data_IF_799236681013
#
_entry.id   IF_799236681013
#
_cell.length_a   1.000
_cell.length_b   1.000
_cell.length_c   1.000
_cell.angle_alpha   90.00
_cell.angle_beta   90.00
_cell.angle_gamma   90.00
#
_symmetry.space_group_name_H-M   'P 1'
#
loop_
_entity.id
_entity.type
_entity.pdbx_description
1 polymer ?
#
# COMPACT_ATOMS: atom_id res chain seq x y z
N UNK A 1 -6.43 8.63 -24.53
CA UNK A 1 -6.94 8.43 -23.08
C UNK A 1 -5.86 8.39 -21.93
N UNK A 2 -6.15 9.32 -21.31
CA UNK A 2 -4.79 9.29 -20.08
C UNK A 2 -5.40 8.73 -18.90
N UNK A 3 -4.90 7.35 -18.54
CA UNK A 3 -4.96 6.98 -17.17
C UNK A 3 -4.28 7.66 -16.24
N UNK A 4 -4.28 8.14 -15.41
CA UNK A 4 -3.05 8.93 -14.36
C UNK A 4 -2.81 7.37 -13.61
N UNK A 5 -1.57 6.80 -13.85
CA UNK A 5 -1.27 5.76 -12.98
C UNK A 5 -0.75 5.75 -11.49
N UNK A 6 -0.41 7.17 -11.42
CA UNK A 6 -0.52 7.55 -10.08
C UNK A 6 -1.48 7.73 -9.29
N UNK A 7 -2.58 6.63 -9.57
CA UNK A 7 -4.09 6.84 -8.76
C UNK A 7 -4.05 5.21 -8.54
N UNK A 8 -3.66 4.07 -9.17
CA UNK A 8 -3.29 2.93 -9.56
C UNK A 8 -2.58 2.36 -8.15
N UNK A 9 -2.07 2.94 -7.21
CA UNK A 9 -1.02 2.56 -6.15
C UNK A 9 -2.22 2.57 -5.01
N UNK A 10 -3.44 2.46 -5.18
CA UNK A 10 -4.26 2.57 -3.88
C UNK A 10 -6.04 2.20 -4.35
N UNK A 11 -5.66 1.60 -5.13
CA UNK A 11 -7.44 1.15 -5.87
C UNK A 11 -7.11 -0.23 -5.70
N UNK A 12 -6.97 -0.66 -4.27
CA UNK A 12 -7.79 -2.08 -4.53
C UNK A 12 -9.28 -2.10 -4.31
N UNK A 13 -10.28 -2.00 -5.08
CA UNK A 13 -11.65 -2.10 -4.91
C UNK A 13 -11.66 -3.62 -4.71
N UNK A 14 -11.88 -4.28 -3.25
CA UNK A 14 -12.53 -5.19 -2.74
C UNK A 14 -13.41 -4.81 -2.57
N UNK A 15 -14.50 -5.35 -3.61
CA UNK A 15 -15.78 -5.45 -3.52
C UNK A 15 -16.22 -6.45 -2.34
N UNK A 16 -16.97 -6.16 -1.13
CA UNK A 16 -16.93 -6.46 -0.37
C UNK A 16 -18.53 -6.41 -0.60
N UNK A 17 -19.34 -7.83 -0.78
CA UNK A 17 -20.90 -7.77 -0.40
C UNK A 17 -21.72 -7.61 0.68
N UNK A 18 -22.12 -6.32 0.75
CA UNK A 18 -22.75 -6.20 2.17
C UNK A 18 -23.55 -7.32 3.08
N UNK A 19 -22.95 -7.79 3.68
CA UNK A 19 -23.99 -8.59 5.05
C UNK A 19 -24.36 -7.32 5.44
N UNK A 20 -25.61 -7.50 6.29
CA UNK A 20 -26.25 -6.90 7.10
C UNK A 20 -25.60 -6.89 8.68
N UNK A 21 -25.14 -5.88 8.98
CA UNK A 21 -24.64 -5.81 10.58
C UNK A 21 -25.94 -6.16 11.68
N UNK A 22 -26.15 -6.93 12.00
CA UNK A 22 -26.84 -6.92 13.52
C UNK A 22 -25.98 -6.48 14.62
N UNK A 23 -26.05 -6.41 15.72
CA UNK A 23 -25.69 -5.75 16.80
C UNK A 23 -25.44 -7.53 17.01
N UNK A 24 -24.02 -7.93 17.10
CA UNK A 24 -23.85 -8.82 18.23
C UNK A 24 -22.01 -8.41 18.89
N UNK A 25 -22.40 -8.36 20.15
CA UNK A 25 -20.82 -8.31 21.37
C UNK A 25 -20.27 -9.37 20.67
N UNK A 26 -18.87 -8.99 20.39
CA UNK A 26 -17.80 -9.93 20.31
C UNK A 26 -17.86 -10.94 21.12
N UNK A 27 -18.07 -12.18 20.39
CA UNK A 27 -17.66 -13.25 20.91
C UNK A 27 -16.12 -13.17 20.35
N UNK A 28 -14.95 -13.45 20.97
CA UNK A 28 -13.88 -14.18 20.62
C UNK A 28 -14.07 -14.75 18.64
N UNK A 29 -13.91 -14.26 17.61
CA UNK A 29 -14.21 -15.08 16.36
C UNK A 29 -12.73 -16.04 17.14
N UNK A 30 -12.94 -17.38 16.84
CA UNK A 30 -11.62 -18.21 16.23
C UNK A 30 -10.89 -17.64 14.84
N UNK A 31 -9.92 -17.24 14.99
CA UNK A 31 -9.45 -16.75 14.02
C UNK A 31 -8.02 -17.96 13.61
N UNK A 32 -7.79 -18.16 12.27
CA UNK A 32 -7.23 -19.29 11.67
C UNK A 32 -5.60 -20.04 12.40
N UNK A 33 -5.51 -18.76 13.02
CA UNK A 33 -3.53 -18.50 13.25
C UNK A 33 -4.26 -18.16 15.27
N UNK A 34 -5.15 -17.86 15.64
CA UNK A 34 -5.55 -16.83 16.98
C UNK A 34 -5.40 -18.57 18.13
N UNK A 35 -4.56 -19.44 18.06
CA UNK A 35 -4.23 -20.70 18.78
C UNK A 35 -2.50 -21.04 18.47
N UNK A 36 -2.38 -20.37 17.57
CA UNK A 36 -0.46 -20.13 17.15
C UNK A 36 0.55 -20.41 18.54
N UNK A 37 1.19 -20.75 18.20
CA UNK A 37 2.42 -20.41 19.63
C UNK A 37 3.17 -19.05 18.96
N UNK A 38 3.65 -18.74 20.08
CA UNK A 38 4.54 -17.32 20.01
C UNK A 38 5.52 -17.56 19.17
N UNK A 39 5.99 -19.01 19.14
CA UNK A 39 7.00 -18.55 17.72
C UNK A 39 6.68 -18.93 16.67
N UNK A 40 5.87 -19.50 16.09
CA UNK A 40 4.75 -19.67 14.82
C UNK A 40 4.43 -18.13 14.71
N UNK A 41 3.94 -17.61 15.94
CA UNK A 41 3.08 -16.23 15.58
C UNK A 41 4.63 -15.41 15.02
N UNK A 42 6.01 -15.61 16.09
CA UNK A 42 7.03 -14.81 15.05
C UNK A 42 7.08 -15.46 13.93
N UNK A 43 7.31 -16.55 13.31
CA UNK A 43 7.47 -16.67 11.61
C UNK A 43 6.62 -16.16 10.82
N UNK A 44 5.47 -16.20 11.11
CA UNK A 44 4.64 -15.79 9.93
C UNK A 44 4.90 -14.25 10.07
N UNK A 45 5.13 -13.28 11.69
CA UNK A 45 6.00 -12.12 11.55
C UNK A 45 6.70 -11.54 10.26
N UNK A 46 7.94 -12.61 10.70
CA UNK A 46 8.96 -12.41 9.37
C UNK A 46 8.92 -12.69 8.25
N UNK A 47 7.77 -13.58 7.78
CA UNK A 47 7.36 -13.68 6.20
C UNK A 47 7.07 -12.42 5.95
N UNK A 48 5.89 -11.69 6.79
CA UNK A 48 5.02 -11.04 6.28
C UNK A 48 6.22 -9.41 6.33
N UNK A 49 7.15 -9.78 7.17
CA UNK A 49 8.34 -8.39 6.85
C UNK A 49 9.21 -8.61 5.78
N UNK A 50 9.19 -10.10 5.50
CA UNK A 50 9.93 -10.09 3.89
C UNK A 50 9.10 -9.94 2.55
N UNK A 51 7.63 -10.49 3.04
CA UNK A 51 6.76 -9.99 1.48
C UNK A 51 6.61 -8.41 1.48
N UNK A 52 6.52 -7.81 2.50
CA UNK A 52 6.35 -6.15 2.33
C UNK A 52 7.49 -5.53 1.82
N UNK A 53 8.54 -5.50 2.19
CA UNK A 53 9.92 -5.15 1.69
C UNK A 53 10.15 -5.60 0.34
N UNK A 54 9.97 -6.84 -0.12
CA UNK A 54 9.48 -7.46 -1.26
C UNK A 54 8.61 -6.75 -2.43
N UNK A 55 7.37 -6.70 -1.96
CA UNK A 55 6.65 -5.34 -2.67
C UNK A 55 7.00 -4.21 -2.94
N UNK A 56 7.24 -3.17 -2.08
CA UNK A 56 7.95 -2.12 -1.45
C UNK A 56 9.05 -2.26 -2.68
N UNK A 57 9.65 -2.93 -3.14
CA UNK A 57 11.17 -2.47 -4.02
C UNK A 57 10.55 -2.82 -4.98
N UNK A 58 9.68 -3.49 -5.56
CA UNK A 58 8.96 -3.72 -6.65
C UNK A 58 8.20 -2.89 -7.05
N UNK A 59 7.69 -2.38 -6.32
CA UNK A 59 6.82 -0.86 -6.49
C UNK A 59 7.63 0.29 -6.82
N UNK A 60 8.88 0.37 -5.84
CA UNK A 60 10.18 1.37 -6.12
C UNK A 60 10.48 1.01 -7.82
N UNK A 61 10.75 0.07 -8.37
CA UNK A 61 11.20 -0.32 -9.38
C UNK A 61 9.91 0.22 -10.73
N UNK A 62 9.14 0.02 -10.30
CA UNK A 62 7.45 -0.36 -11.24
C UNK A 62 7.14 1.79 -11.34
N UNK A 63 7.46 2.24 -10.15
CA UNK A 63 7.18 3.72 -10.11
C UNK A 63 8.31 4.34 -11.36
N UNK A 64 9.72 3.65 -11.12
CA UNK A 64 10.57 4.41 -11.77
C UNK A 64 10.73 4.44 -13.62
N UNK A 65 9.85 2.71 -13.84
CA UNK A 65 9.80 2.39 -15.18
C UNK A 65 8.59 3.34 -15.29
N UNK A 66 7.13 3.54 -14.91
CA UNK A 66 6.37 4.74 -14.99
C UNK A 66 6.44 6.60 -15.56
N UNK A 67 7.58 6.43 -14.86
CA UNK A 67 8.17 7.74 -14.98
C UNK A 67 8.40 7.86 -16.33
N UNK A 68 9.59 7.11 -16.94
CA UNK A 68 10.23 6.89 -17.56
C UNK A 68 9.46 6.94 -19.26
N UNK A 69 8.32 5.82 -18.77
CA UNK A 69 7.69 5.68 -19.73
C UNK A 69 6.88 7.06 -20.21
N UNK A 70 6.38 7.85 -19.04
CA UNK A 70 5.43 8.88 -19.66
C UNK A 70 6.66 9.81 -20.72
N UNK A 71 8.01 10.06 -19.81
CA UNK A 71 8.43 10.81 -20.61
C UNK A 71 9.23 10.46 -22.02
N UNK A 72 9.15 8.78 -22.41
CA UNK A 72 9.25 8.32 -23.60
C UNK A 72 8.08 8.59 -24.85
N UNK A 73 6.96 8.32 -23.69
CA UNK A 73 5.52 8.37 -24.77
C UNK A 73 5.60 10.04 -25.13
N UNK A 74 6.02 10.97 -24.54
CA UNK A 74 5.96 12.35 -24.75
C UNK A 74 7.37 12.55 -25.92
N UNK A 75 8.04 11.56 -25.90
CA UNK A 75 9.23 12.00 -26.92
C UNK A 75 8.71 11.18 -28.17
N UNK A 76 8.33 10.20 -28.29
CA UNK A 76 7.53 9.73 -29.66
C UNK A 76 6.41 10.19 -30.31
N UNK A 77 5.51 11.33 -29.61
CA UNK A 77 4.66 11.85 -30.11
C UNK A 77 5.40 13.34 -30.86
N UNK A 78 6.65 13.40 -30.18
CA UNK A 78 6.95 14.80 -31.12
C UNK A 78 9.01 13.94 -31.80
N UNK A 79 8.72 13.32 -32.64
CA UNK A 79 9.89 12.55 -33.17
C UNK A 79 10.69 13.30 -34.06
N UNK A 80 10.48 14.75 -34.31
CA UNK A 80 11.36 15.94 -34.27
C UNK A 80 12.27 16.31 -33.71
N UNK A 81 12.31 15.79 -32.71
CA UNK A 81 13.01 16.50 -30.92
C UNK A 81 13.54 15.79 -30.96
N UNK A 82 15.23 15.82 -31.37
CA UNK A 82 16.31 15.19 -31.05
C UNK A 82 16.69 14.74 -29.87
N UNK A 83 16.36 15.76 -28.83
CA UNK A 83 16.81 15.74 -27.26
C UNK A 83 15.54 14.86 -26.40
N UNK A 84 14.45 14.23 -26.82
CA UNK A 84 13.18 13.67 -26.50
C UNK A 84 13.40 12.68 -25.64
N UNK A 85 14.59 12.20 -25.82
CA UNK A 85 15.09 10.69 -24.69
C UNK A 85 16.56 11.12 -24.03
N UNK A 86 17.00 12.26 -24.13
CA UNK A 86 17.95 12.48 -23.12
C UNK A 86 17.39 12.67 -21.33
N UNK A 87 18.51 12.40 -20.67
CA UNK A 87 18.16 12.08 -19.52
C UNK A 87 17.08 10.97 -18.69
N UNK A 88 16.60 10.66 -19.95
CA UNK A 88 16.02 8.92 -19.21
C UNK A 88 17.25 7.79 -19.04
N UNK A 89 16.95 7.90 -17.65
CA UNK A 89 17.97 6.75 -16.55
C UNK A 89 17.39 5.27 -16.28
N UNK A 90 17.38 4.29 -16.68
CA UNK A 90 17.27 3.15 -16.64
C UNK A 90 16.73 2.96 -15.34
N UNK A 91 15.26 2.11 -15.15
CA UNK A 91 15.07 2.32 -13.99
C UNK A 91 16.18 1.37 -12.92
N UNK A 92 16.63 1.47 -11.98
CA UNK A 92 17.31 0.44 -10.93
C UNK A 92 17.10 -0.30 -10.04
N UNK A 93 17.18 -1.80 -10.01
CA UNK A 93 16.70 -2.68 -9.02
C UNK A 93 17.50 -2.46 -7.77
N UNK A 94 17.00 -1.83 -6.83
CA UNK A 94 18.12 -1.95 -5.42
C UNK A 94 18.46 -3.17 -4.83
N UNK A 95 19.61 -3.95 -4.56
CA UNK A 95 19.32 -5.11 -4.11
C UNK A 95 18.80 -5.66 -2.27
N UNK A 96 18.72 -6.08 -2.16
CA UNK A 96 17.87 -6.02 -0.79
C UNK A 96 18.93 -6.48 0.40
N UNK A 97 18.99 -5.71 1.15
CA UNK A 97 19.89 -5.85 2.47
C UNK A 97 18.94 -6.89 3.84
N UNK A 98 18.30 -7.45 2.93
CA UNK A 98 17.15 -8.15 4.03
C UNK A 98 17.99 -9.45 4.93
N UNK A 99 18.48 -9.73 6.06
CA UNK A 99 19.28 -10.54 6.59
C UNK A 99 18.33 -11.95 6.83
N UNK A 100 17.41 -11.76 6.47
CA UNK A 100 16.00 -12.93 6.97
C UNK A 100 16.90 -14.39 5.72
N UNK A 101 16.60 -15.69 6.25
CA UNK A 101 16.90 -16.36 5.46
C UNK A 101 15.83 -16.69 4.77
N UNK A 102 14.30 -16.43 5.32
CA UNK A 102 13.43 -16.50 4.82
C UNK A 102 13.02 -16.10 2.99
N UNK A 103 12.69 -16.86 2.23
CA UNK A 103 12.48 -15.98 0.75
C UNK A 103 10.81 -15.85 0.48
N UNK A 104 10.43 -15.15 -0.01
CA UNK A 104 9.12 -14.45 -1.13
C UNK A 104 8.44 -15.46 -1.14
N UNK A 105 8.93 -16.66 -1.96
CA UNK A 105 8.57 -17.89 -2.39
C UNK A 105 8.43 -18.80 -1.82
N UNK A 106 8.73 -18.82 -0.63
CA UNK A 106 8.73 -19.99 0.44
C UNK A 106 8.34 -19.78 1.65
N UNK A 107 7.05 -20.03 1.49
CA UNK A 107 5.77 -19.29 3.35
C UNK A 107 6.47 -20.44 4.24
N UNK A 108 6.75 -19.78 5.29
CA UNK A 108 6.71 -20.86 6.61
C UNK A 108 5.75 -22.46 6.82
N UNK A 109 6.00 -23.02 6.67
CA UNK A 109 5.02 -24.37 7.36
C UNK A 109 4.49 -24.19 8.12
N UNK A 110 4.22 -23.51 9.07
CA UNK A 110 3.27 -22.21 10.08
C UNK A 110 1.93 -22.13 9.81
N UNK A 111 1.96 -21.89 7.98
CA UNK A 111 1.16 -21.60 7.33
C UNK A 111 0.08 -22.48 7.24
N UNK A 112 -1.33 -22.47 7.24
CA UNK A 112 -1.86 -23.29 6.30
C UNK A 112 -1.47 -23.90 4.85
N UNK A 113 -1.98 -25.03 4.48
CA UNK A 113 -1.82 -25.48 2.97
C UNK A 113 -2.57 -24.72 2.07
N UNK A 114 -3.23 -24.06 2.33
CA UNK A 114 -3.74 -23.20 1.75
C UNK A 114 -3.40 -21.78 1.53
N UNK A 115 -3.21 -21.25 2.35
CA UNK A 115 -2.04 -19.81 2.82
C UNK A 115 -0.79 -20.08 2.02
N UNK A 116 0.07 -21.29 2.38
CA UNK A 116 1.11 -21.42 1.71
C UNK A 116 1.00 -21.36 -0.03
N UNK A 117 -0.18 -22.27 -0.30
CA UNK A 117 -0.64 -22.48 -1.72
C UNK A 117 -0.82 -21.07 -1.83
N UNK A 118 -1.52 -20.57 -1.52
CA UNK A 118 -1.89 -18.57 -2.34
C UNK A 118 -0.82 -17.94 -1.83
N UNK A 119 -0.09 -17.88 -1.53
CA UNK A 119 1.37 -16.84 -1.11
C UNK A 119 2.24 -17.39 -2.22
N UNK A 120 2.14 -18.61 -2.45
CA UNK A 120 3.24 -19.57 -3.46
C UNK A 120 3.22 -18.78 -5.19
N UNK A 121 1.71 -19.11 -4.98
CA UNK A 121 1.10 -18.61 -6.60
C UNK A 121 1.03 -17.14 -6.99
N UNK A 122 0.89 -16.39 -5.86
CA UNK A 122 0.99 -14.89 -6.16
C UNK A 122 2.01 -14.38 -6.41
N UNK A 123 3.11 -14.71 -4.94
CA UNK A 123 4.39 -14.06 -5.43
C UNK A 123 5.15 -14.49 -6.67
N UNK A 124 5.11 -15.78 -7.18
CA UNK A 124 5.35 -16.34 -8.42
C UNK A 124 4.79 -15.27 -9.22
N UNK A 125 3.31 -15.71 -9.46
CA UNK A 125 2.64 -14.59 -10.62
C UNK A 125 3.42 -12.84 -10.25
N UNK A 126 3.90 -12.14 -9.37
CA UNK A 126 4.98 -10.90 -8.74
C UNK A 126 6.15 -11.53 -9.64
N UNK A 127 7.16 -12.75 -9.47
CA UNK A 127 8.28 -12.36 -9.71
C UNK A 127 8.00 -12.64 -11.26
N UNK A 128 6.87 -13.42 -12.23
CA UNK A 128 7.25 -13.72 -13.75
C UNK A 128 7.00 -12.39 -14.14
N UNK A 129 5.37 -11.28 -13.38
CA UNK A 129 5.02 -10.31 -14.71
C UNK A 129 6.36 -9.51 -14.45
N UNK A 130 7.10 -9.07 -13.01
CA UNK A 130 8.14 -8.05 -13.29
C UNK A 130 8.95 -8.55 -14.12
N UNK A 131 9.55 -9.93 -14.16
CA UNK A 131 10.45 -10.72 -15.58
C UNK A 131 10.08 -10.10 -16.70
N UNK A 132 8.64 -9.94 -16.98
CA UNK A 132 8.11 -10.00 -18.41
C UNK A 132 8.31 -8.29 -18.56
N UNK A 133 8.09 -7.43 -17.43
CA UNK A 133 7.97 -5.82 -17.44
C UNK A 133 9.89 -5.38 -17.89
N UNK A 134 10.15 -6.34 -16.98
CA UNK A 134 11.99 -5.65 -17.39
C UNK A 134 12.62 -6.03 -18.70
N UNK A 135 12.16 -7.28 -19.08
CA UNK A 135 12.70 -7.57 -20.34
C UNK A 135 11.93 -6.77 -21.63
N UNK A 136 10.74 -6.81 -21.20
CA UNK A 136 9.99 -5.36 -22.28
C UNK A 136 10.59 -4.12 -22.98
N UNK A 137 10.99 -3.52 -21.04
CA UNK A 137 11.73 -2.20 -21.03
C UNK A 137 12.91 -2.51 -21.24
N UNK A 138 13.55 -3.18 -21.41
CA UNK A 138 15.04 -3.21 -22.41
C UNK A 138 14.59 -3.52 -23.55
N UNK A 139 14.20 -3.94 -24.41
CA UNK A 139 13.13 -3.77 -26.21
C UNK A 139 12.94 -2.50 -26.11
N UNK A 140 12.12 -2.11 -25.43
CA UNK A 140 11.84 -0.53 -25.32
C UNK A 140 13.30 0.32 -25.33
N UNK A 141 13.91 0.07 -24.30
CA UNK A 141 15.50 0.83 -24.12
C UNK A 141 16.36 0.50 -25.38
N UNK A 142 16.47 -0.64 -25.94
CA UNK A 142 17.21 -1.16 -26.82
C UNK A 142 17.08 -0.66 -28.40
N UNK A 143 15.46 -0.43 -28.67
CA UNK A 143 14.67 0.19 -29.84
C UNK A 143 14.74 1.74 -29.89
N UNK A 144 15.36 2.83 -28.44
CA UNK A 144 15.40 4.30 -28.37
C UNK A 144 16.64 4.34 -28.66
N UNK A 145 17.80 3.27 -28.25
CA UNK A 145 18.89 3.66 -28.23
C UNK A 145 19.38 3.12 -30.04
N UNK A 146 18.59 2.27 -30.55
CA UNK A 146 19.01 2.20 -31.99
C UNK A 146 18.11 3.76 -33.39
N UNK A 147 17.18 4.37 -32.65
CA UNK A 147 16.40 5.24 -33.05
C UNK A 147 15.52 4.34 -34.09
N UNK A 148 15.28 3.46 -33.72
CA UNK A 148 14.36 3.23 -34.48
C UNK A 148 12.92 3.83 -34.59
N UNK A 149 12.44 4.41 -33.67
CA UNK A 149 11.56 5.17 -33.86
C UNK A 149 11.85 6.01 -34.99
N UNK A 150 12.65 6.30 -35.79
CA UNK A 150 12.92 7.62 -36.87
C UNK A 150 12.22 6.61 -37.59
N UNK A 151 12.67 4.95 -38.29
CA UNK A 151 12.18 4.58 -39.36
C UNK A 151 9.94 4.01 -39.15
N UNK A 152 9.79 3.71 -38.23
CA UNK A 152 8.65 2.99 -37.75
C UNK A 152 7.53 4.20 -37.37
N UNK A 153 8.35 5.72 -37.01
CA UNK A 153 7.40 7.06 -36.42
C UNK A 153 6.73 6.49 -35.18
N UNK A 154 7.82 5.78 -33.91
CA UNK A 154 7.30 5.77 -32.59
C UNK A 154 6.37 4.19 -31.95
N UNK A 155 5.97 3.92 -33.85
CA UNK A 155 4.61 2.37 -33.69
C UNK A 155 5.07 1.34 -32.50
N UNK A 156 6.48 0.77 -32.46
CA UNK A 156 7.11 -0.24 -31.86
C UNK A 156 6.87 0.20 -30.72
N UNK A 157 7.71 1.33 -30.22
CA UNK A 157 7.98 1.67 -29.38
C UNK A 157 6.65 2.07 -28.46
N UNK A 158 5.39 2.60 -28.95
CA UNK A 158 4.04 2.55 -28.45
C UNK A 158 3.83 1.09 -27.85
N UNK A 159 3.73 0.05 -28.60
CA UNK A 159 3.78 -1.23 -28.28
C UNK A 159 4.42 -1.53 -26.90
N UNK A 160 5.28 -1.52 -27.14
CA UNK A 160 6.07 -1.42 -25.82
C UNK A 160 5.49 -1.28 -24.53
N UNK A 161 5.05 0.33 -24.60
CA UNK A 161 4.67 0.90 -23.53
C UNK A 161 3.03 0.71 -23.08
N UNK A 162 2.66 0.19 -24.63
CA UNK A 162 0.87 -0.38 -23.86
C UNK A 162 1.20 -1.76 -23.29
N UNK A 163 1.73 -2.56 -23.51
CA UNK A 163 2.37 -3.87 -23.06
C UNK A 163 3.02 -3.83 -21.49
N UNK A 164 3.78 -3.02 -21.52
CA UNK A 164 4.27 -2.85 -19.73
C UNK A 164 3.31 -2.46 -19.43
N UNK A 165 2.20 -0.99 -19.41
CA UNK A 165 1.08 -1.00 -18.31
C UNK A 165 0.08 -1.89 -18.59
N UNK A 166 0.03 -3.15 -19.56
CA UNK A 166 -0.98 -4.06 -19.02
C UNK A 166 -0.06 -5.37 -17.80
N UNK A 167 0.92 -5.42 -18.23
CA UNK A 167 1.29 -6.61 -17.37
C UNK A 167 1.71 -5.37 -15.96
N UNK A 168 1.69 -4.13 -15.68
CA UNK A 168 1.65 -3.83 -14.58
C UNK A 168 0.09 -3.36 -13.63
N UNK A 169 -0.48 -3.62 -14.55
CA UNK A 169 -1.90 -3.83 -14.02
C UNK A 169 -1.68 -5.42 -13.34
N UNK A 170 -1.57 -6.41 -14.23
CA UNK A 170 -1.82 -7.73 -13.69
C UNK A 170 -0.81 -7.80 -12.58
N UNK A 171 0.40 -7.36 -12.69
CA UNK A 171 1.09 -7.80 -11.44
C UNK A 171 0.44 -6.69 -10.11
N UNK A 172 0.32 -5.82 -10.36
CA UNK A 172 -0.47 -5.07 -8.96
C UNK A 172 -1.84 -6.10 -8.37
N UNK A 173 -2.27 -6.28 -9.46
CA UNK A 173 -3.59 -7.39 -8.69
C UNK A 173 -2.96 -8.50 -8.20
N UNK A 174 -1.80 -9.23 -8.49
CA UNK A 174 -0.82 -10.17 -7.49
C UNK A 174 -0.72 -9.30 -6.30
N UNK A 175 -0.13 -8.30 -6.15
CA UNK A 175 0.35 -7.68 -5.15
C UNK A 175 -0.57 -7.43 -3.88
N UNK A 176 -1.80 -6.89 -4.72
CA UNK A 176 -3.07 -6.52 -3.49
C UNK A 176 -3.67 -7.60 -2.90
N UNK A 177 -3.45 -8.34 -3.61
CA UNK A 177 -3.50 -10.28 -3.69
C UNK A 177 -3.43 -10.35 -2.34
N UNK A 178 -1.55 -10.22 -2.42
CA UNK A 178 -0.68 -11.00 -0.86
C UNK A 178 -1.04 -9.43 0.01
N UNK A 179 -0.92 -8.21 -0.40
CA UNK A 179 -0.89 -7.62 0.97
C UNK A 179 -2.06 -7.53 1.93
N UNK A 180 -3.31 -7.85 0.86
CA UNK A 180 -4.72 -8.04 1.76
C UNK A 180 -4.90 -9.75 2.47
N UNK A 181 -4.18 -10.86 2.12
CA UNK A 181 -3.84 -11.67 2.79
C UNK A 181 -3.01 -11.64 4.05
N UNK A 182 -1.96 -11.01 3.73
CA UNK A 182 -0.93 -10.50 5.05
C UNK A 182 -1.04 -9.17 5.99
N UNK A 183 -2.66 -8.66 5.63
CA UNK A 183 -2.98 -7.99 6.48
C UNK A 183 -3.96 -8.70 7.44
N UNK A 184 -4.53 -9.96 7.19
CA UNK A 184 -4.83 -10.64 7.95
C UNK A 184 -4.93 -11.37 9.12
N UNK A 185 -3.03 -12.25 8.41
CA UNK A 185 -2.79 -13.14 9.24
C UNK A 185 -1.54 -12.69 9.78
N UNK A 186 -0.86 -11.17 9.29
CA UNK A 186 -0.03 -10.71 10.52
C UNK A 186 -1.08 -10.07 11.97
N UNK A 187 -2.47 -10.06 11.45
CA UNK A 187 -2.43 -8.95 12.30
C UNK A 187 -2.93 -10.02 13.59
N UNK A 188 -3.72 -11.41 13.23
CA UNK A 188 -3.31 -12.53 14.17
C UNK A 188 -2.51 -13.12 14.99
N UNK A 189 -1.19 -13.03 13.91
CA UNK A 189 -0.21 -13.08 14.88
C UNK A 189 0.64 -11.96 15.23
N UNK A 190 0.59 -10.93 15.32
CA UNK A 190 0.36 -9.48 16.06
C UNK A 190 -0.06 -9.43 17.30
N UNK A 191 -1.30 -10.23 17.29
CA UNK A 191 -2.31 -10.44 18.29
C UNK A 191 -1.44 -11.37 19.31
N UNK A 192 -0.95 -12.21 18.81
CA UNK A 192 -0.28 -13.91 19.82
C UNK A 192 0.77 -13.33 20.61
N UNK A 193 1.27 -12.54 20.12
CA UNK A 193 2.92 -12.19 20.40
C UNK A 193 2.80 -10.84 21.32
N UNK A 194 1.97 -10.17 21.19
CA UNK A 194 1.25 -9.01 22.07
C UNK A 194 0.33 -9.11 23.32
N UNK A 195 -0.15 -10.46 23.33
CA UNK A 195 -0.85 -10.82 24.20
C UNK A 195 -0.74 -10.79 25.74
N UNK A 196 0.94 -10.67 26.47
CA UNK A 196 1.47 -10.54 27.04
C UNK A 196 2.48 -9.40 27.45
N UNK A 197 2.31 -8.51 26.57
CA UNK A 197 3.20 -7.18 26.15
C UNK A 197 2.40 -6.04 26.84
N UNK A 198 2.99 -5.21 27.74
CA UNK A 198 2.49 -4.33 28.78
C UNK A 198 2.21 -3.45 28.01
N UNK A 199 2.53 -2.74 26.64
CA UNK A 199 1.96 -2.00 26.30
C UNK A 199 0.83 -2.07 25.16
N UNK A 200 0.11 -3.26 25.01
CA UNK A 200 -0.61 -4.19 24.06
C UNK A 200 -1.88 -3.15 23.44
N UNK A 201 -2.26 -2.70 25.04
CA UNK A 201 -3.41 -1.54 24.75
C UNK A 201 -3.16 -0.48 23.61
N UNK A 202 -1.94 0.19 23.56
CA UNK A 202 -1.95 1.14 22.81
C UNK A 202 -1.69 0.48 21.51
N UNK A 203 -0.68 -0.24 21.41
CA UNK A 203 -0.22 -0.71 20.00
C UNK A 203 -1.38 -0.79 19.47
N UNK A 204 -2.43 -1.83 20.16
CA UNK A 204 -3.64 -2.41 19.37
C UNK A 204 -4.62 -1.19 18.83
N UNK A 205 -4.50 -0.31 19.76
CA UNK A 205 -5.44 1.18 19.45
C UNK A 205 -4.77 1.78 18.56
N UNK A 206 -3.51 1.72 18.13
CA UNK A 206 -2.99 2.56 16.85
C UNK A 206 -3.28 1.63 16.04
N UNK A 207 -2.83 0.75 15.92
CA UNK A 207 -2.93 -0.34 14.88
C UNK A 207 -4.50 -0.35 14.00
N UNK A 208 -6.04 -0.06 15.01
CA UNK A 208 -7.31 -0.25 14.83
C UNK A 208 -7.21 1.42 14.16
N UNK A 209 -6.63 2.39 14.65
CA UNK A 209 -6.67 3.71 14.20
C UNK A 209 -6.32 3.91 12.35
N UNK A 210 -4.84 3.22 12.20
CA UNK A 210 -4.43 3.23 10.91
C UNK A 210 -4.96 2.71 10.27
N UNK A 211 -5.92 1.26 10.88
CA UNK A 211 -6.32 0.37 9.56
C UNK A 211 -7.88 1.20 9.15
N UNK A 212 -8.45 2.01 10.25
CA UNK A 212 -9.43 3.00 9.84
C UNK A 212 -9.18 3.75 8.81
N UNK A 213 -7.77 4.64 9.08
CA UNK A 213 -7.51 5.51 8.14
C UNK A 213 -7.32 5.03 6.60
N UNK A 214 -6.45 4.15 6.91
CA UNK A 214 -6.09 3.44 5.27
C UNK A 214 -7.71 2.77 4.75
N UNK A 215 -8.73 2.71 5.32
CA UNK A 215 -10.18 2.40 5.11
C UNK A 215 -10.81 3.38 4.57
N UNK A 216 -10.69 4.50 5.12
CA UNK A 216 -11.13 5.93 4.75
C UNK A 216 -9.94 6.05 3.27
N UNK A 217 -8.57 6.29 3.94
CA UNK A 217 -8.25 6.32 2.39
C UNK A 217 -8.51 6.13 0.67
N UNK A 218 -8.83 4.32 1.08
CA UNK A 218 -9.85 3.80 -0.26
C UNK A 218 -10.50 3.93 -0.75
N UNK A 219 -11.51 4.83 0.29
CA UNK A 219 -12.96 4.88 0.05
C UNK A 219 -12.93 6.43 -0.66
N UNK A 220 -12.22 7.23 -0.26
CA UNK A 220 -11.77 8.59 -0.72
C UNK A 220 -10.99 8.44 -2.11
N UNK A 221 -10.22 7.72 -2.40
CA UNK A 221 -9.11 7.69 -3.65
C UNK A 221 -10.20 6.59 -4.49
N UNK A 222 -11.12 5.59 -3.99
CA UNK A 222 -11.90 4.72 -5.40
C UNK A 222 -13.22 5.66 -5.52
N UNK A 223 -13.32 7.22 -4.66
CA UNK A 223 -14.45 7.57 -5.15
C UNK A 223 -14.28 8.17 -6.56
N UNK A 224 -15.20 8.03 -7.50
CA UNK A 224 -15.08 8.36 -9.01
C UNK A 224 -16.25 9.31 -9.16
N UNK A 225 -17.15 9.38 -8.56
CA UNK A 225 -18.29 10.61 -8.29
C UNK A 225 -18.63 11.00 -7.11
N UNK A 226 -17.92 11.77 -6.35
CA UNK A 226 -17.64 12.50 -4.98
C UNK A 226 -18.93 12.91 -4.34
N UNK A 227 -19.54 13.61 -5.12
CA UNK A 227 -20.96 13.85 -4.38
C UNK A 227 -22.21 12.82 -4.34
N UNK A 228 -21.73 11.59 -4.93
CA UNK A 228 -22.73 10.42 -4.86
C UNK A 228 -22.19 9.84 -3.47
N UNK A 229 -21.17 9.71 -3.18
CA UNK A 229 -20.10 9.14 -2.25
C UNK A 229 -20.08 9.88 -0.96
N UNK A 230 -20.60 11.41 -1.19
CA UNK A 230 -20.24 12.12 -0.04
C UNK A 230 -21.01 11.99 1.28
N UNK A 231 -22.20 11.22 1.22
CA UNK A 231 -22.55 10.96 2.53
C UNK A 231 -21.97 9.86 2.97
N UNK A 232 -21.62 8.73 2.78
CA UNK A 232 -20.73 7.69 2.92
C UNK A 232 -19.94 8.14 3.61
N UNK A 233 -18.70 9.02 2.74
CA UNK A 233 -17.27 9.68 3.07
C UNK A 233 -17.58 10.43 4.37
N UNK A 234 -18.46 11.06 4.49
CA UNK A 234 -18.74 12.17 5.81
C UNK A 234 -18.90 11.03 6.79
N UNK A 235 -19.77 10.27 6.87
CA UNK A 235 -20.29 9.25 8.06
C UNK A 235 -18.78 8.52 8.51
N UNK A 236 -17.80 7.97 7.76
CA UNK A 236 -16.91 7.18 7.56
C UNK A 236 -15.94 8.25 8.29
N UNK A 237 -15.68 9.66 8.35
CA UNK A 237 -14.28 10.68 8.57
C UNK A 237 -15.36 10.85 10.41
N UNK A 238 -16.63 11.22 10.58
CA UNK A 238 -16.99 11.08 11.37
C UNK A 238 -17.05 9.86 12.44
N UNK A 239 -16.81 8.63 12.28
CA UNK A 239 -16.43 7.31 13.03
C UNK A 239 -14.88 7.29 13.33
N UNK A 240 -14.51 7.92 12.18
CA UNK A 240 -12.83 8.16 12.65
C UNK A 240 -12.25 9.65 13.37
N UNK A 241 -13.64 10.22 13.77
CA UNK A 241 -13.28 11.35 14.97
C UNK A 241 -13.54 11.01 16.09
N UNK A 242 -14.54 10.12 15.97
CA UNK A 242 -14.96 9.44 17.29
C UNK A 242 -14.21 7.97 17.57
N UNK A 243 -13.10 7.62 16.72
CA UNK A 243 -12.64 6.83 17.09
C UNK A 243 -11.02 7.71 17.54
N UNK A 244 -10.19 8.54 16.97
CA UNK A 244 -9.62 9.59 17.54
C UNK A 244 -9.61 10.05 18.88
N UNK A 245 -11.01 10.87 19.18
CA UNK A 245 -11.05 11.25 20.57
C UNK A 245 -11.14 9.95 21.79
N UNK A 246 -12.02 8.79 21.37
CA UNK A 246 -11.83 7.80 22.61
C UNK A 246 -10.03 7.04 22.50
N UNK A 247 -9.19 7.44 21.77
CA UNK A 247 -8.15 6.97 21.80
C UNK A 247 -7.20 8.25 22.51
N UNK A 248 -7.51 9.04 22.11
CA UNK A 248 -6.77 10.46 23.42
C UNK A 248 -7.29 10.54 24.69
N UNK A 249 -7.95 9.55 25.06
CA UNK A 249 -8.78 9.52 26.28
C UNK A 249 -8.06 8.52 27.06
N UNK A 250 -7.62 8.14 26.97
CA UNK A 250 -6.57 6.71 27.06
C UNK A 250 -5.44 7.22 28.03
N UNK A 251 -5.34 6.55 29.00
CA UNK A 251 -4.18 7.08 30.22
C UNK A 251 -2.28 7.12 29.22
N UNK A 252 -1.68 7.80 29.36
CA UNK A 252 -0.59 7.98 28.78
C UNK A 252 0.29 6.86 29.29
N UNK A 253 1.11 6.39 28.46
CA UNK A 253 1.94 5.32 28.78
C UNK A 253 3.13 5.60 30.35
N UNK A 254 2.70 5.02 31.28
CA UNK A 254 4.19 5.36 32.36
C UNK A 254 5.63 5.42 31.61
N UNK A 255 5.88 6.62 31.84
CA UNK A 255 7.41 7.19 31.86
C UNK A 255 8.55 6.62 32.62
N UNK A 256 7.64 5.94 33.61
CA UNK A 256 9.36 5.32 34.50
C UNK A 256 9.36 3.61 34.28
N UNK A 257 8.23 3.41 33.60
CA UNK A 257 8.53 2.01 33.01
C UNK A 257 8.96 1.94 31.66
N UNK A 258 8.30 2.79 30.84
CA UNK A 258 8.38 2.76 29.49
C UNK A 258 9.28 4.10 29.09
N UNK A 259 10.58 4.49 28.98
CA UNK A 259 11.03 5.83 28.95
C UNK A 259 11.20 6.49 27.26
N UNK A 260 10.01 7.28 26.96
CA UNK A 260 10.07 7.72 25.57
C UNK A 260 8.96 7.27 24.96
N UNK A 261 8.07 6.00 25.65
CA UNK A 261 6.67 5.88 24.98
C UNK A 261 5.81 6.44 24.98
N UNK A 262 5.63 7.75 26.00
CA UNK A 262 4.62 8.53 26.30
C UNK A 262 4.76 9.45 24.96
N UNK A 263 5.61 10.18 24.74
CA UNK A 263 6.28 11.24 23.57
C UNK A 263 5.74 10.22 22.32
N UNK A 264 5.90 9.22 22.30
CA UNK A 264 5.78 8.42 20.66
C UNK A 264 4.74 8.31 20.71
N UNK A 265 3.65 7.70 21.92
CA UNK A 265 2.24 7.62 21.36
C UNK A 265 1.82 9.19 21.25
N UNK A 266 2.20 10.48 22.04
CA UNK A 266 1.73 11.50 21.96
C UNK A 266 1.97 11.93 20.37
N UNK A 267 3.04 11.60 20.06
CA UNK A 267 3.39 11.56 18.40
C UNK A 267 2.11 11.46 17.55
N UNK A 268 2.12 9.79 17.71
CA UNK A 268 0.99 9.42 16.79
C UNK A 268 -0.38 9.75 16.81
N UNK A 269 -1.13 10.59 18.19
CA UNK A 269 -2.05 11.00 18.36
C UNK A 269 -2.51 12.28 17.34
N UNK A 270 -0.63 13.28 17.60
CA UNK A 270 -0.94 14.24 16.76
C UNK A 270 -0.99 14.18 15.25
N UNK A 271 -0.41 13.16 14.98
CA UNK A 271 -0.26 12.86 13.20
C UNK A 271 -1.44 12.22 12.95
N UNK A 272 -2.15 11.39 13.81
CA UNK A 272 -3.67 11.24 13.28
C UNK A 272 -4.88 12.56 13.32
N UNK A 273 -4.51 13.24 14.43
CA UNK A 273 -4.93 14.60 14.47
C UNK A 273 -4.78 15.48 13.27
N UNK A 274 -3.81 15.38 12.60
CA UNK A 274 -3.07 15.71 11.49
C UNK A 274 -3.83 15.64 10.23
N UNK A 275 -4.09 14.05 10.00
CA UNK A 275 -4.46 13.70 9.34
C UNK A 275 -6.03 13.79 8.89
N UNK A 276 -6.67 13.91 10.31
CA UNK A 276 -8.33 14.60 10.00
C UNK A 276 -8.40 15.68 9.59
N UNK A 277 -7.35 16.68 10.20
CA UNK A 277 -7.54 18.05 9.58
C UNK A 277 -7.23 18.12 7.88
N UNK A 278 -6.53 17.37 7.50
CA UNK A 278 -6.20 17.36 6.04
C UNK A 278 -7.33 16.89 5.48
N UNK A 279 -7.97 15.59 5.97
CA UNK A 279 -9.40 14.96 5.51
C UNK A 279 -10.55 16.23 5.06
N UNK A 280 -10.51 17.00 5.86
CA UNK A 280 -11.93 17.61 6.12
C UNK A 280 -11.27 18.98 4.87
N UNK A 281 -10.04 19.25 4.55
CA UNK A 281 -9.73 19.94 3.84
C UNK A 281 -10.28 19.63 2.18
N UNK A 282 -9.54 18.02 2.11
CA UNK A 282 -9.37 17.44 0.86
C UNK A 282 -11.19 17.05 0.86
N UNK A 283 -11.86 17.02 1.85
CA UNK A 283 -13.62 16.35 1.46
C UNK A 283 -14.28 18.01 1.32
N UNK A 284 -13.77 19.32 1.81
CA UNK A 284 -14.57 20.21 1.36
C UNK A 284 -14.09 20.75 -0.76
N UNK A 285 -12.89 20.22 -0.82
CA UNK A 285 -12.67 21.06 -1.99
C UNK A 285 -12.92 19.93 -3.12
N UNK A 286 -13.21 18.32 -2.36
CA UNK A 286 -13.61 17.77 -3.55
C UNK A 286 -15.53 17.55 -3.69
N UNK A 287 -16.03 18.46 -2.61
CA UNK A 287 -17.43 18.53 -2.39
C UNK A 287 -17.69 19.76 -3.10
N UNK A 288 -16.84 20.76 -3.12
CA UNK A 288 -16.96 22.00 -4.15
C UNK A 288 -16.45 21.68 -5.74
N UNK A 289 -15.38 20.76 -6.62
CA UNK A 289 -14.90 20.37 -7.72
C UNK A 289 -15.93 19.05 -8.07
N UNK A 290 -16.72 18.51 -7.11
CA UNK A 290 -17.44 17.37 -7.66
C UNK A 290 -16.52 15.82 -7.65
N UNK A 291 -15.37 15.63 -7.29
CA UNK A 291 -14.19 15.28 -7.78
C UNK A 291 -12.87 14.94 -6.62
N UNK A 292 -12.25 14.15 -6.43
CA UNK A 292 -10.77 14.16 -5.29
C UNK A 292 -9.73 14.79 -6.37
N UNK A 293 -9.40 15.45 -6.61
CA UNK A 293 -7.77 15.99 -7.37
C UNK A 293 -6.80 14.63 -7.00
N UNK A 294 -5.32 14.57 -7.60
CA UNK A 294 -4.81 14.31 -7.77
C UNK A 294 -3.72 14.98 -6.56
N UNK A 295 -3.63 15.72 -5.68
CA UNK A 295 -3.13 16.85 -5.69
C UNK A 295 -3.57 16.33 -3.91
N UNK A 296 -4.65 16.71 -3.87
CA UNK A 296 -5.54 16.16 -2.30
C UNK A 296 -5.31 15.07 -2.49
N UNK A 297 -5.39 13.75 -3.55
CA UNK A 297 -5.54 12.50 -3.02
C UNK A 297 -3.70 12.32 -2.73
N UNK A 298 -2.27 12.57 -3.24
CA UNK A 298 -0.83 12.42 -2.62
C UNK A 298 -0.84 13.44 -1.34
N UNK A 299 -1.64 14.08 -0.68
CA UNK A 299 -1.97 15.08 0.49
C UNK A 299 -2.15 14.17 1.44
N UNK A 300 -2.97 13.11 1.73
CA UNK A 300 -4.02 12.07 1.84
C UNK A 300 -2.91 10.81 2.54
N UNK A 301 -2.36 10.16 1.11
CA UNK A 301 -1.31 9.81 1.61
C UNK A 301 -0.19 9.66 2.23
N UNK A 302 0.44 10.76 1.99
CA UNK A 302 1.40 11.64 2.61
C UNK A 302 1.15 11.57 3.89
N UNK A 303 0.00 12.05 4.25
CA UNK A 303 0.05 12.21 6.01
C UNK A 303 -0.70 10.83 6.66
N UNK A 304 -0.89 10.32 5.91
CA UNK A 304 -1.21 8.46 6.58
C UNK A 304 -0.16 7.93 6.50
N UNK A 305 1.28 8.28 5.72
CA UNK A 305 2.18 7.63 5.46
C UNK A 305 3.29 7.83 6.98
N UNK A 306 2.84 9.52 7.08
CA UNK A 306 3.41 10.09 8.08
C UNK A 306 3.22 9.32 9.60
N UNK A 307 1.78 9.13 9.75
CA UNK A 307 1.26 8.17 10.99
C UNK A 307 2.07 7.28 10.86
N UNK A 308 1.71 6.08 9.92
CA UNK A 308 2.59 4.80 9.90
C UNK A 308 4.16 4.82 10.31
N UNK A 309 4.46 6.03 9.94
CA UNK A 309 6.00 6.14 10.27
C UNK A 309 5.76 6.34 12.08
N UNK A 310 4.98 7.47 12.91
CA UNK A 310 4.77 7.30 13.95
C UNK A 310 4.44 6.22 15.05
N UNK A 311 3.62 5.25 14.50
CA UNK A 311 3.38 4.05 14.64
C UNK A 311 4.84 3.14 15.12
N UNK A 312 5.25 3.08 14.08
CA UNK A 312 6.47 2.47 13.87
C UNK A 312 7.64 2.64 15.03
N UNK A 313 7.61 4.29 15.19
CA UNK A 313 8.60 4.49 16.11
C UNK A 313 8.25 4.22 17.70
N UNK A 314 6.83 3.96 17.59
CA UNK A 314 6.18 3.98 19.09
C UNK A 314 6.78 2.01 19.30
N UNK A 315 6.59 0.95 17.99
CA UNK A 315 6.95 -0.42 18.63
C UNK A 315 8.02 -0.65 18.66
N UNK A 316 8.92 0.23 17.64
CA UNK A 316 10.35 -0.11 17.85
C UNK A 316 11.00 0.30 19.17
#
# INVERSE_FOLDING_TARGET
>A
MKLPIKLLIVAAAISFSACKSGDKKDKDAKTEYGEASNEDANQIVEYNNVLVSFTDKNNEYLKRVDENLEKISKGLQNPSNQFAFIGIIPPFYAPSFNHSKIKPENPPAVLSSSDQKFFKDNVNGLNETLTKIKDTYKSLNDYLKAEDWKDDKGVKGKGFIDSIYTMTKAYYKYDENVLAKLEVIGDDAERIILKTHPLKDYIFAMKDDRKAVGDFNRMMLGSKHYKTDEPKIKAAYTALEAQYKKHTEMDMPSTSKFPGKEAAFKRFNDSFNDYLVESRKVMRDAGASGKLSVDNAEDLIRKYDFMRTTYNNFVD
#
